data_IF_479497140524
#
_entry.id   IF_479497140524
#
_cell.length_a   1.000
_cell.length_b   1.000
_cell.length_c   1.000
_cell.angle_alpha   90.00
_cell.angle_beta   90.00
_cell.angle_gamma   90.00
#
_symmetry.space_group_name_H-M   'P 1'
#
loop_
_entity.id
_entity.type
_entity.pdbx_description
1 polymer ?
#
# COMPACT_ATOMS: atom_id res chain seq x y z
N UNK A 1 -16.06 41.95 0.68
CA UNK A 1 -17.15 41.37 1.32
C UNK A 1 -17.56 40.48 0.37
N UNK A 2 -16.50 39.33 0.69
CA UNK A 2 -16.80 37.62 0.06
C UNK A 2 -18.06 37.04 0.17
N UNK A 3 -19.38 37.11 -0.36
CA UNK A 3 -20.38 36.58 0.46
C UNK A 3 -20.50 35.04 0.98
N UNK A 4 -20.64 34.54 1.94
CA UNK A 4 -20.60 33.21 2.37
C UNK A 4 -21.90 32.43 1.33
N UNK A 5 -20.91 31.88 0.36
CA UNK A 5 -21.65 30.88 -0.56
C UNK A 5 -21.90 29.92 0.33
N UNK A 6 -23.13 29.74 0.25
CA UNK A 6 -24.02 28.87 1.64
C UNK A 6 -23.92 27.30 1.16
N UNK A 7 -23.01 26.49 1.32
CA UNK A 7 -22.79 25.24 0.51
C UNK A 7 -24.42 24.25 1.35
N UNK A 8 -25.03 24.16 0.27
CA UNK A 8 -26.17 23.34 0.34
C UNK A 8 -25.96 21.49 0.28
N UNK A 9 -24.93 20.80 -0.10
CA UNK A 9 -24.45 19.45 -0.78
C UNK A 9 -23.99 18.94 0.30
N UNK A 10 -23.89 18.01 0.14
CA UNK A 10 -23.58 16.77 1.51
C UNK A 10 -22.19 16.80 1.59
N UNK A 11 -21.79 16.80 3.28
CA UNK A 11 -21.01 16.99 3.62
C UNK A 11 -20.17 15.71 3.58
N UNK A 12 -18.62 15.60 3.67
CA UNK A 12 -18.45 14.48 4.01
C UNK A 12 -17.50 14.14 5.54
N UNK A 13 -18.19 13.14 5.33
CA UNK A 13 -18.27 12.53 6.76
C UNK A 13 -16.75 12.36 7.61
N UNK A 14 -15.83 12.56 6.78
CA UNK A 14 -14.61 12.21 7.54
C UNK A 14 -13.88 14.14 7.86
N UNK A 15 -13.95 14.99 7.10
CA UNK A 15 -13.16 16.30 7.04
C UNK A 15 -14.96 17.76 7.25
N UNK A 16 -15.89 17.28 7.42
CA UNK A 16 -17.34 18.09 7.12
C UNK A 16 -16.87 19.27 6.05
N UNK A 17 -16.00 19.05 4.82
CA UNK A 17 -15.95 19.81 4.02
C UNK A 17 -16.80 19.77 2.83
N UNK A 18 -17.19 21.26 2.05
CA UNK A 18 -17.81 21.37 1.15
C UNK A 18 -17.43 20.41 -0.20
N UNK A 19 -17.78 19.40 -0.38
CA UNK A 19 -17.16 18.32 -1.32
C UNK A 19 -17.96 17.88 -2.70
N UNK A 20 -17.57 18.75 -3.81
CA UNK A 20 -18.28 18.80 -4.52
C UNK A 20 -18.51 17.66 -5.68
N UNK A 21 -17.67 16.37 -5.19
CA UNK A 21 -17.89 14.98 -5.88
C UNK A 21 -17.37 13.91 -5.14
N UNK A 22 -18.27 12.64 -5.70
CA UNK A 22 -18.53 11.37 -5.59
C UNK A 22 -19.03 10.74 -4.05
N UNK A 23 -19.53 9.68 -4.77
CA UNK A 23 -20.60 8.70 -3.57
C UNK A 23 -19.36 7.51 -3.52
N UNK A 24 -18.81 7.13 -2.56
CA UNK A 24 -18.09 6.25 -2.21
C UNK A 24 -18.83 5.10 -1.31
N UNK A 25 -18.50 3.51 -2.17
CA UNK A 25 -18.71 2.55 -1.71
C UNK A 25 -19.45 2.39 -0.40
N UNK A 26 -20.04 1.13 0.02
CA UNK A 26 -20.48 0.23 1.06
C UNK A 26 -21.28 1.18 2.25
N UNK A 27 -19.93 2.22 2.82
CA UNK A 27 -20.29 3.04 4.57
C UNK A 27 -20.52 4.29 4.36
N UNK A 28 -20.83 5.27 2.93
CA UNK A 28 -20.98 6.36 3.06
C UNK A 28 -20.26 7.59 2.38
N UNK A 29 -20.37 8.83 2.21
CA UNK A 29 -20.00 10.22 1.59
C UNK A 29 -18.88 10.32 2.35
N UNK A 30 -17.71 10.22 1.50
CA UNK A 30 -16.08 10.57 1.65
C UNK A 30 -15.79 11.69 -0.04
N UNK A 31 -15.11 12.41 0.20
CA UNK A 31 -14.36 13.54 -0.27
C UNK A 31 -13.22 12.80 -1.23
N UNK A 32 -13.06 13.20 -2.50
CA UNK A 32 -11.82 12.87 -3.11
C UNK A 32 -10.60 12.93 -2.41
N UNK A 33 -10.34 14.24 -1.59
CA UNK A 33 -8.80 14.63 -0.87
C UNK A 33 -9.03 13.88 0.52
N UNK A 34 -10.28 13.28 1.05
CA UNK A 34 -9.74 12.50 2.03
C UNK A 34 -9.29 11.10 1.57
N UNK A 35 -9.78 10.61 0.15
CA UNK A 35 -9.20 9.39 -0.05
C UNK A 35 -7.94 9.37 -0.58
N UNK A 36 -7.68 10.50 -0.89
CA UNK A 36 -6.78 10.63 -1.56
C UNK A 36 -5.50 10.55 -0.52
N UNK A 37 -5.95 11.18 0.52
CA UNK A 37 -5.05 11.22 1.83
C UNK A 37 -5.26 9.97 2.57
N UNK A 38 -5.89 9.18 2.39
CA UNK A 38 -5.68 7.26 2.44
C UNK A 38 -5.06 6.72 1.40
N UNK A 39 -5.16 7.09 0.36
CA UNK A 39 -4.46 6.42 -0.50
C UNK A 39 -2.78 6.77 -0.62
N UNK A 40 -3.27 7.52 -0.40
CA UNK A 40 -0.97 8.23 -0.11
C UNK A 40 -0.43 7.46 1.31
N UNK A 41 -1.53 7.50 2.26
CA UNK A 41 -1.12 6.72 3.66
C UNK A 41 -1.22 5.46 3.38
N UNK A 42 -2.04 4.52 2.54
CA UNK A 42 -1.35 3.30 1.67
C UNK A 42 -0.44 2.81 1.38
N UNK A 43 -0.15 4.01 0.09
CA UNK A 43 0.93 3.70 -0.84
C UNK A 43 2.13 3.75 0.59
N UNK A 44 2.62 4.86 1.23
CA UNK A 44 3.92 4.52 2.47
C UNK A 44 3.80 3.66 2.66
N UNK A 45 2.62 2.53 3.50
CA UNK A 45 2.79 1.62 4.41
C UNK A 45 3.13 0.48 3.20
N UNK A 46 2.81 0.51 1.53
CA UNK A 46 3.03 -0.90 0.94
C UNK A 46 5.07 -0.58 0.52
N UNK A 47 4.89 0.89 0.46
CA UNK A 47 6.86 1.19 -0.18
C UNK A 47 7.25 0.60 1.16
N UNK A 48 7.18 1.07 2.34
CA UNK A 48 7.82 0.33 3.64
C UNK A 48 8.28 -1.06 3.65
N UNK A 49 6.79 -1.86 3.20
CA UNK A 49 6.70 -3.16 3.20
C UNK A 49 8.16 -4.06 2.20
N UNK A 50 8.16 -3.32 1.19
CA UNK A 50 8.76 -3.50 -0.33
C UNK A 50 9.72 -3.10 0.15
N UNK A 51 10.76 -2.09 0.71
CA UNK A 51 11.52 -2.04 1.00
C UNK A 51 12.21 -2.92 2.09
N UNK A 52 11.49 -3.25 3.35
CA UNK A 52 11.43 -4.61 4.32
C UNK A 52 12.11 -5.85 3.41
N UNK A 53 11.45 -6.12 2.13
CA UNK A 53 11.22 -7.25 1.50
C UNK A 53 12.58 -7.30 0.87
N UNK A 54 12.67 -6.02 0.38
CA UNK A 54 14.08 -6.00 -0.77
C UNK A 54 15.02 -6.37 0.46
N UNK A 55 15.29 -5.47 1.44
CA UNK A 55 16.63 -5.90 2.12
C UNK A 55 16.32 -7.55 2.73
N UNK A 56 15.40 -7.93 3.04
CA UNK A 56 15.25 -9.34 3.27
C UNK A 56 15.50 -10.47 2.03
N UNK A 57 15.45 -10.23 0.79
CA UNK A 57 15.87 -10.74 -0.76
C UNK A 57 17.38 -10.64 -0.59
N UNK A 58 18.09 -9.21 -0.53
CA UNK A 58 19.38 -9.05 -0.31
C UNK A 58 20.04 -9.91 0.14
N UNK A 59 19.78 -9.38 1.53
CA UNK A 59 20.18 -10.54 3.11
C UNK A 59 20.51 -11.78 2.35
N UNK A 60 19.30 -12.63 2.10
CA UNK A 60 19.36 -14.19 1.21
C UNK A 60 20.19 -14.40 0.44
N UNK A 61 20.00 -12.93 -0.42
CA UNK A 61 21.00 -13.30 -1.78
C UNK A 61 22.77 -13.94 -1.39
N UNK A 62 23.00 -12.90 -0.51
CA UNK A 62 24.19 -12.78 -0.30
C UNK A 62 24.78 -13.73 0.83
N UNK A 63 23.77 -14.38 2.10
CA UNK A 63 24.11 -15.70 2.85
C UNK A 63 23.54 -16.87 1.81
N UNK A 64 23.42 -16.74 0.93
CA UNK A 64 23.08 -17.84 -0.35
C UNK A 64 24.39 -18.33 -1.13
N UNK A 65 24.87 -17.46 -1.36
CA UNK A 65 26.42 -17.12 -1.95
C UNK A 65 27.60 -18.16 -1.46
N UNK A 66 27.75 -17.66 0.14
CA UNK A 66 28.89 -18.32 0.53
C UNK A 66 28.67 -19.28 1.20
N UNK A 67 27.87 -20.90 0.41
CA UNK A 67 27.94 -21.85 0.09
C UNK A 67 27.56 -22.70 -1.33
N UNK A 68 28.79 -23.13 -1.79
CA UNK A 68 28.35 -24.08 -2.62
C UNK A 68 28.14 -25.25 -1.77
N UNK A 69 26.75 -25.60 -1.22
CA UNK A 69 26.09 -26.48 -1.22
C UNK A 69 26.15 -27.62 -2.72
N UNK A 70 27.42 -28.39 -2.71
CA UNK A 70 27.75 -29.39 -3.66
C UNK A 70 26.83 -30.41 -2.94
N UNK A 71 25.83 -30.38 -3.36
CA UNK A 71 24.21 -31.66 -2.84
C UNK A 71 24.76 -32.55 -4.15
N UNK A 72 26.13 -33.66 -3.75
CA UNK A 72 26.21 -34.84 -4.24
C UNK A 72 24.91 -35.70 -4.08
N UNK A 73 24.15 -35.01 -5.28
CA UNK A 73 23.03 -36.39 -5.77
C UNK A 73 23.47 -37.72 -5.98
N UNK A 74 23.74 -38.34 -4.73
CA UNK A 74 24.52 -39.92 -4.80
C UNK A 74 23.55 -40.49 -5.61
N UNK A 75 23.90 -41.10 -7.08
CA UNK A 75 23.10 -42.02 -7.99
C UNK A 75 23.39 -43.35 -7.50
N UNK A 76 22.26 -43.58 -6.65
CA UNK A 76 22.10 -45.24 -6.37
C UNK A 76 21.54 -45.92 -7.43
N UNK A 77 23.44 -46.59 -7.71
CA UNK A 77 22.97 -47.72 -8.91
C UNK A 77 21.42 -48.85 -8.40
N UNK A 78 20.43 -48.95 -8.96
CA UNK A 78 19.29 -49.96 -9.02
C UNK A 78 20.33 -51.28 -9.49
N UNK A 79 20.97 -52.22 -9.48
CA UNK A 79 20.93 -53.11 -9.90
C UNK A 79 19.89 -54.22 -9.93
#
# INVERSE_FOLDING_TARGET
MTAPTSYRGPRCRSCNGPCWLYKGDVWGYTCSACIDRHLEAAAARADARDRKARERLLSKRFNHNDSPRVSKVGVGAVI
#
